data_IF_905631148294
#
_entry.id   IF_905631148294
#
_cell.length_a   1.000
_cell.length_b   1.000
_cell.length_c   1.000
_cell.angle_alpha   90.00
_cell.angle_beta   90.00
_cell.angle_gamma   90.00
#
_symmetry.space_group_name_H-M   'P 1'
#
loop_
_entity.id
_entity.type
_entity.pdbx_description
1 polymer ?
#
# COMPACT_ATOMS: atom_id res chain seq x y z
N UNK A 1 16.75 15.88 -0.88
CA UNK A 1 16.25 16.37 0.34
C UNK A 1 17.34 16.98 0.60
N UNK A 2 17.82 18.22 0.89
CA UNK A 2 18.64 18.84 1.77
C UNK A 2 17.73 18.82 3.60
N UNK A 3 18.10 17.65 3.86
CA UNK A 3 17.72 17.25 4.96
C UNK A 3 19.00 18.32 5.95
N UNK A 4 19.46 18.92 6.89
CA UNK A 4 20.77 18.80 7.59
C UNK A 4 21.15 17.96 8.63
N UNK A 5 21.14 16.72 8.04
CA UNK A 5 21.51 15.10 8.47
C UNK A 5 20.53 13.77 7.51
N UNK A 6 21.60 12.98 7.12
CA UNK A 6 21.28 11.83 6.04
C UNK A 6 20.14 10.72 7.32
N UNK A 7 20.07 11.26 8.81
CA UNK A 7 19.50 10.03 9.73
C UNK A 7 17.61 10.53 9.68
N UNK A 8 17.09 9.05 10.16
CA UNK A 8 15.82 9.33 10.71
C UNK A 8 14.59 10.19 11.58
N UNK A 9 16.02 10.83 12.34
CA UNK A 9 15.39 12.05 13.13
C UNK A 9 15.27 13.15 12.62
N UNK A 10 15.86 13.35 11.94
CA UNK A 10 16.06 14.47 10.98
C UNK A 10 14.99 14.82 10.15
N UNK A 11 14.67 14.06 9.11
CA UNK A 11 14.24 13.34 8.30
C UNK A 11 12.37 13.67 9.04
N UNK A 12 12.49 12.90 10.34
CA UNK A 12 11.02 12.75 10.53
C UNK A 12 10.70 14.25 11.02
N UNK A 13 11.50 15.32 11.75
CA UNK A 13 11.54 16.42 12.13
C UNK A 13 10.87 17.19 11.07
N UNK A 14 11.34 17.03 10.23
CA UNK A 14 10.47 17.21 8.76
C UNK A 14 9.35 17.29 8.34
N UNK A 15 9.64 16.23 7.96
CA UNK A 15 7.97 15.27 7.17
C UNK A 15 6.99 14.33 8.30
N UNK A 16 7.33 14.33 9.94
CA UNK A 16 7.03 13.25 10.38
C UNK A 16 5.02 13.96 11.25
N UNK A 17 5.19 15.04 10.20
CA UNK A 17 3.66 15.74 11.30
C UNK A 17 2.28 14.84 11.02
N UNK A 18 2.62 14.33 9.58
CA UNK A 18 1.54 12.98 9.13
C UNK A 18 1.67 11.69 8.75
N UNK A 19 2.75 10.67 9.86
CA UNK A 19 3.00 9.68 9.45
C UNK A 19 1.75 8.26 9.02
N UNK A 20 2.25 7.29 8.76
CA UNK A 20 1.45 6.22 8.57
C UNK A 20 1.11 5.62 9.86
N UNK A 21 -0.31 5.56 10.12
CA UNK A 21 -0.80 5.11 11.30
C UNK A 21 -0.79 5.70 12.64
N UNK A 22 -0.69 5.98 14.18
CA UNK A 22 -1.14 6.92 15.22
C UNK A 22 0.32 7.88 15.47
N UNK A 23 1.52 7.54 14.98
CA UNK A 23 2.63 8.93 15.08
C UNK A 23 3.11 9.94 14.12
N UNK A 24 3.36 10.75 15.17
CA UNK A 24 3.54 11.93 15.01
C UNK A 24 4.91 13.01 15.62
N UNK A 25 5.63 13.13 15.06
CA UNK A 25 6.92 13.89 15.10
C UNK A 25 6.68 15.58 14.79
N UNK A 26 6.91 16.22 16.22
CA UNK A 26 6.24 17.01 16.58
C UNK A 26 7.58 18.19 17.04
N UNK A 27 7.61 19.33 16.78
CA UNK A 27 8.69 20.09 17.50
C UNK A 27 8.71 20.39 18.82
N UNK A 28 9.30 20.52 20.05
CA UNK A 28 8.91 20.50 21.87
C UNK A 28 7.88 21.72 22.08
N UNK A 29 7.75 23.01 21.54
CA UNK A 29 6.49 23.82 21.58
C UNK A 29 5.47 23.41 20.87
N UNK A 30 4.90 22.90 19.99
CA UNK A 30 4.12 22.27 18.97
C UNK A 30 3.06 22.38 20.41
N UNK A 31 1.46 22.75 19.63
CA UNK A 31 0.45 22.69 20.44
C UNK A 31 -0.10 21.25 19.73
N UNK A 32 -0.70 20.80 20.78
CA UNK A 32 -1.57 19.62 20.35
C UNK A 32 -2.84 19.20 21.64
N UNK A 33 -3.36 20.39 22.11
CA UNK A 33 -3.89 19.66 22.95
C UNK A 33 -5.34 19.09 22.87
N UNK A 34 -5.60 18.89 21.60
CA UNK A 34 -7.05 18.41 21.34
C UNK A 34 -6.24 17.42 20.13
N UNK A 35 -6.25 15.97 20.31
CA UNK A 35 -6.14 15.13 19.39
C UNK A 35 -7.64 14.86 18.14
N UNK A 36 -6.92 15.22 16.79
CA UNK A 36 -7.97 15.00 15.81
C UNK A 36 -8.61 16.39 15.41
N UNK A 37 -8.52 17.15 16.22
CA UNK A 37 -8.95 18.81 15.58
C UNK A 37 -8.66 19.17 14.13
N UNK A 38 -9.51 19.81 13.48
CA UNK A 38 -9.30 20.19 12.06
C UNK A 38 -8.97 21.76 12.09
N UNK A 39 -7.83 21.86 11.09
CA UNK A 39 -7.50 23.01 10.91
C UNK A 39 -7.13 22.88 8.74
N UNK A 40 -7.84 23.39 7.95
CA UNK A 40 -7.06 23.16 7.25
C UNK A 40 -7.50 24.61 6.25
N UNK A 41 -6.88 24.66 4.71
CA UNK A 41 -7.26 25.16 3.74
C UNK A 41 -7.78 24.76 2.73
N UNK A 42 -8.99 25.45 1.94
CA UNK A 42 -9.55 24.67 0.92
C UNK A 42 -8.46 24.56 -0.47
N UNK A 43 -8.42 23.67 -1.07
CA UNK A 43 -7.40 23.87 -2.32
C UNK A 43 -8.08 23.45 -3.34
N UNK A 44 -7.89 24.06 -4.31
CA UNK A 44 -8.05 23.73 -5.73
C UNK A 44 -7.42 22.72 -6.76
N UNK A 45 -8.22 22.33 -7.87
CA UNK A 45 -8.01 21.67 -8.75
C UNK A 45 -6.64 21.87 -9.20
N UNK A 46 -6.45 22.86 -9.65
CA UNK A 46 -5.59 23.44 -10.19
C UNK A 46 -4.16 23.59 -9.28
N UNK A 47 -4.15 23.86 -8.02
CA UNK A 47 -3.57 23.73 -7.47
C UNK A 47 -3.22 22.23 -6.78
N UNK A 48 -4.68 21.28 -6.57
CA UNK A 48 -3.88 19.97 -6.61
C UNK A 48 -2.70 19.45 -7.78
N UNK A 49 -3.17 19.51 -9.29
CA UNK A 49 -2.29 19.21 -10.37
C UNK A 49 -1.15 19.92 -10.01
N UNK A 50 -0.99 21.39 -9.47
CA UNK A 50 0.64 22.63 -9.27
C UNK A 50 1.40 21.08 -8.29
N UNK A 51 0.72 20.76 -7.36
CA UNK A 51 1.04 20.18 -6.48
C UNK A 51 1.85 18.83 -6.68
N UNK A 52 1.04 17.95 -7.66
CA UNK A 52 1.50 16.61 -8.05
C UNK A 52 2.38 16.91 -9.10
N UNK A 53 2.68 17.79 -10.35
CA UNK A 53 3.51 18.05 -10.58
C UNK A 53 4.84 18.47 -10.00
N UNK A 54 4.81 18.86 -8.73
CA UNK A 54 5.95 19.52 -8.53
C UNK A 54 6.40 18.44 -7.42
N UNK A 55 5.92 17.13 -7.07
CA UNK A 55 6.07 16.15 -6.99
C UNK A 55 7.47 15.09 -7.53
N UNK A 56 8.02 15.06 -8.65
CA UNK A 56 8.43 14.86 -9.84
C UNK A 56 10.08 16.00 -9.26
N UNK A 57 10.33 16.62 -8.82
CA UNK A 57 11.02 17.57 -8.26
C UNK A 57 10.92 17.87 -7.38
N UNK A 58 10.50 17.89 -6.38
CA UNK A 58 10.30 18.09 -5.15
C UNK A 58 9.91 16.64 -4.55
N UNK A 59 10.26 15.54 -4.07
CA UNK A 59 9.47 14.53 -3.80
C UNK A 59 9.11 14.79 -2.04
N UNK A 60 7.79 14.02 -1.88
CA UNK A 60 7.08 14.18 -0.71
C UNK A 60 6.57 15.65 -0.73
N UNK A 61 6.55 16.19 -1.47
CA UNK A 61 6.07 17.82 -1.47
C UNK A 61 6.63 19.17 -0.60
N UNK A 62 8.18 18.25 -0.68
CA UNK A 62 8.82 19.53 0.30
C UNK A 62 9.62 20.73 -0.86
N UNK A 63 8.66 21.89 -0.36
CA UNK A 63 9.50 23.37 -1.27
C UNK A 63 9.82 24.02 0.07
N UNK A 64 10.70 24.52 -0.46
CA UNK A 64 11.60 25.32 0.51
C UNK A 64 10.84 26.42 1.82
N UNK A 65 9.67 26.70 0.97
CA UNK A 65 8.91 27.33 1.21
C UNK A 65 8.02 27.64 1.46
N UNK A 66 7.17 26.19 1.91
CA UNK A 66 6.10 25.71 2.91
C UNK A 66 6.11 24.57 3.97
N UNK A 67 6.11 25.64 5.13
CA UNK A 67 6.01 25.18 5.93
C UNK A 67 4.78 24.43 6.81
N UNK A 68 3.80 24.57 5.93
CA UNK A 68 2.94 24.48 6.04
C UNK A 68 1.97 22.79 6.09
N UNK A 69 2.83 21.76 5.29
CA UNK A 69 2.31 20.65 5.34
C UNK A 69 3.24 19.83 4.15
N UNK A 70 3.57 18.97 5.53
CA UNK A 70 4.76 17.84 5.38
C UNK A 70 4.02 16.10 5.66
N UNK A 71 3.94 15.14 4.72
CA UNK A 71 4.08 13.67 5.20
C UNK A 71 4.92 12.77 4.80
N UNK A 72 4.67 11.90 6.27
CA UNK A 72 5.63 10.67 5.67
C UNK A 72 4.77 9.41 5.43
N UNK A 73 4.63 9.12 4.23
CA UNK A 73 4.15 7.34 3.76
C UNK A 73 5.36 7.17 3.06
N UNK A 74 5.24 5.82 3.51
CA UNK A 74 6.32 5.11 2.98
C UNK A 74 6.16 4.46 1.62
N UNK A 75 7.35 3.90 0.71
CA UNK A 75 7.32 3.51 -0.37
C UNK A 75 7.94 4.57 -1.08
N UNK A 76 8.39 3.94 -2.33
CA UNK A 76 9.11 4.40 -3.44
C UNK A 76 8.66 5.25 -4.71
N UNK A 77 7.56 5.15 -4.54
CA UNK A 77 6.48 5.81 -5.65
C UNK A 77 6.33 7.64 -4.92
N UNK A 78 6.57 8.36 -5.60
CA UNK A 78 6.02 9.80 -5.57
C UNK A 78 4.89 9.92 -5.08
N UNK A 79 4.17 10.47 -4.11
CA UNK A 79 3.04 10.67 -3.24
C UNK A 79 2.54 11.76 -2.42
N UNK A 80 1.78 12.07 -2.28
CA UNK A 80 0.99 13.09 -1.54
C UNK A 80 0.21 12.49 -0.50
N UNK A 81 -0.93 13.49 -0.12
CA UNK A 81 -1.79 13.36 0.67
C UNK A 81 -2.50 14.43 1.14
N UNK A 82 -3.91 14.65 1.16
CA UNK A 82 -4.63 15.34 1.19
C UNK A 82 -6.03 15.12 2.28
N UNK A 83 -6.59 16.27 2.72
CA UNK A 83 -7.65 15.92 3.43
C UNK A 83 -8.88 16.09 2.41
N UNK A 84 -9.94 15.23 2.38
CA UNK A 84 -11.47 15.27 1.73
C UNK A 84 -12.46 15.20 3.04
N UNK A 85 -12.54 16.50 2.97
CA UNK A 85 -13.72 17.15 4.09
C UNK A 85 -15.30 17.30 3.50
N UNK A 86 -16.18 17.26 3.56
CA UNK A 86 -17.51 17.32 3.02
C UNK A 86 -17.60 17.48 1.55
N UNK A 87 -17.00 16.53 0.71
CA UNK A 87 -16.29 16.59 -0.36
C UNK A 87 -15.86 17.61 -1.05
N UNK A 88 -14.97 18.24 -0.29
CA UNK A 88 -14.12 19.60 -0.67
C UNK A 88 -12.75 19.47 -0.25
N UNK A 89 -11.65 19.19 -1.19
CA UNK A 89 -10.25 18.82 -1.30
C UNK A 89 -9.32 20.28 -0.23
N UNK A 90 -8.73 19.63 0.89
CA UNK A 90 -8.16 20.48 1.82
C UNK A 90 -7.08 20.13 1.93
N UNK A 91 -6.15 21.05 2.17
CA UNK A 91 -4.33 20.92 2.00
C UNK A 91 -4.62 21.49 3.98
N UNK A 92 -4.31 20.43 5.03
CA UNK A 92 -3.88 20.14 5.99
C UNK A 92 -2.94 20.81 6.94
N UNK A 93 -3.22 21.87 7.91
CA UNK A 93 -2.41 22.87 8.19
C UNK A 93 -2.00 21.76 10.14
N UNK A 94 -0.64 22.37 10.48
CA UNK A 94 -0.62 22.15 12.06
C UNK A 94 -0.59 20.28 11.50
N UNK A 95 -1.35 19.79 12.84
CA UNK A 95 -1.22 18.88 13.09
C UNK A 95 -2.52 17.99 12.46
N UNK A 96 -3.27 18.40 11.55
CA UNK A 96 -4.54 17.90 11.31
C UNK A 96 -4.02 16.23 10.37
N UNK A 97 -4.49 15.52 10.31
CA UNK A 97 -4.73 14.28 9.88
C UNK A 97 -4.84 14.63 8.66
N UNK A 98 -4.54 13.73 7.32
CA UNK A 98 -4.62 13.55 5.92
C UNK A 98 -6.15 12.29 5.74
N UNK A 99 -6.48 12.32 5.00
CA UNK A 99 -7.68 11.14 4.54
C UNK A 99 -7.52 10.18 3.56
N UNK A 100 -6.67 11.51 2.44
CA UNK A 100 -6.41 10.53 1.22
C UNK A 100 -4.84 10.32 1.03
N UNK A 101 -4.07 9.45 -0.12
CA UNK A 101 -3.44 9.16 -0.27
C UNK A 101 -3.60 9.71 -2.02
N UNK A 102 -2.85 10.39 -2.73
CA UNK A 102 -2.59 10.50 -4.36
C UNK A 102 -1.30 9.96 -4.60
N UNK A 103 -1.31 9.46 -5.51
CA UNK A 103 -0.31 9.06 -6.30
C UNK A 103 -0.17 9.40 -7.74
N UNK A 104 0.45 9.83 -8.72
CA UNK A 104 0.67 10.69 -9.68
C UNK A 104 1.03 9.19 -10.91
N UNK A 105 1.12 8.89 -11.92
CA UNK A 105 1.33 8.23 -13.24
C UNK A 105 3.02 8.67 -12.58
N UNK A 106 3.60 7.27 -12.84
CA UNK A 106 4.92 6.56 -12.67
C UNK A 106 6.20 7.04 -13.58
N UNK A 107 5.40 6.95 -14.67
CA UNK A 107 6.38 7.48 -15.97
C UNK A 107 7.20 6.21 -16.39
N UNK A 108 8.10 6.97 -17.50
CA UNK A 108 9.33 5.64 -18.00
C UNK A 108 10.15 5.62 -16.46
N UNK A 109 10.75 4.75 -16.14
CA UNK A 109 11.72 4.45 -15.34
C UNK A 109 12.83 3.52 -16.08
N UNK A 110 14.26 4.19 -15.34
CA UNK A 110 15.44 2.58 -16.46
C UNK A 110 15.13 1.61 -15.21
N UNK A 111 15.26 0.42 -16.09
CA UNK A 111 15.05 -1.00 -15.49
C UNK A 111 16.48 -1.34 -15.63
N UNK A 112 17.07 -2.66 -15.41
CA UNK A 112 18.43 -3.45 -15.52
C UNK A 112 18.86 -3.44 -16.53
N UNK A 113 20.27 -3.47 -17.31
CA UNK A 113 20.85 -3.51 -18.25
C UNK A 113 20.06 -2.44 -19.50
N UNK A 114 19.94 -1.34 -19.02
CA UNK A 114 19.30 -0.41 -20.16
C UNK A 114 18.40 -0.47 -20.75
N UNK A 115 17.17 -1.68 -20.35
CA UNK A 115 15.70 -1.36 -20.42
C UNK A 115 15.22 -0.36 -19.78
N UNK A 116 14.07 0.17 -20.67
CA UNK A 116 13.32 1.08 -19.81
C UNK A 116 11.72 0.31 -19.84
N UNK A 117 11.14 0.44 -18.24
CA UNK A 117 9.78 0.33 -18.29
C UNK A 117 9.00 1.37 -18.48
N UNK A 118 7.84 1.11 -18.90
CA UNK A 118 6.86 2.42 -19.00
C UNK A 118 5.58 1.90 -18.13
N UNK A 119 5.51 2.65 -17.20
CA UNK A 119 4.92 3.28 -16.22
C UNK A 119 4.16 4.12 -16.15
N UNK A 120 3.44 4.62 -17.53
CA UNK A 120 2.42 5.72 -18.25
C UNK A 120 1.26 5.70 -17.13
N UNK A 121 1.21 4.25 -17.40
CA UNK A 121 -0.42 3.66 -17.08
C UNK A 121 -0.33 3.03 -15.58
N UNK A 122 0.47 3.47 -14.72
CA UNK A 122 0.74 3.07 -13.51
C UNK A 122 -0.90 3.17 -12.30
N UNK A 123 -1.80 4.35 -12.97
CA UNK A 123 -2.61 4.76 -12.28
C UNK A 123 -4.23 3.66 -12.75
N UNK A 124 -3.97 3.83 -13.79
CA UNK A 124 -4.79 2.69 -14.61
C UNK A 124 -5.06 1.01 -14.05
N UNK A 125 -3.41 0.62 -13.72
CA UNK A 125 -2.93 -0.62 -13.24
C UNK A 125 -3.43 -0.97 -11.95
N UNK A 126 -2.94 0.18 -11.01
CA UNK A 126 -3.29 0.36 -9.61
C UNK A 126 -5.26 0.22 -9.82
N UNK A 127 -5.81 1.03 -9.82
CA UNK A 127 -7.00 0.67 -9.79
C UNK A 127 -7.72 -0.24 -10.50
N UNK A 128 -7.06 -0.92 -11.73
CA UNK A 128 -7.94 -2.21 -11.98
C UNK A 128 -7.21 -3.53 -10.60
N UNK A 129 -6.42 -3.38 -10.37
CA UNK A 129 -5.38 -4.24 -9.72
C UNK A 129 -6.72 -4.28 -8.24
N UNK A 130 -6.65 -3.19 -7.88
CA UNK A 130 -7.20 -2.61 -6.42
C UNK A 130 -8.87 -3.33 -6.50
N UNK A 131 -9.73 -2.93 -7.43
CA UNK A 131 -11.12 -2.95 -7.85
C UNK A 131 -11.17 -4.91 -8.08
N UNK A 132 -10.54 -4.72 -8.94
CA UNK A 132 -10.09 -6.70 -9.27
C UNK A 132 -10.10 -7.45 -7.66
N UNK A 133 -8.95 -6.74 -6.63
CA UNK A 133 -9.04 -7.62 -5.44
C UNK A 133 -10.68 -7.30 -4.79
N UNK A 134 -10.97 -6.20 -4.83
CA UNK A 134 -12.10 -5.76 -4.05
C UNK A 134 -13.75 -6.85 -4.75
N UNK A 135 -13.28 -6.99 -6.05
CA UNK A 135 -14.65 -7.89 -6.67
C UNK A 135 -14.72 -9.44 -6.53
N UNK A 136 -13.20 -9.83 -6.07
CA UNK A 136 -13.26 -11.40 -5.77
C UNK A 136 -13.21 -11.31 -4.45
N UNK A 137 -13.24 -10.51 -3.40
CA UNK A 137 -13.95 -10.47 -2.24
C UNK A 137 -12.76 -10.76 -1.15
N UNK A 138 -11.74 -9.88 -1.29
CA UNK A 138 -10.56 -9.44 -0.64
C UNK A 138 -10.78 -7.70 -0.15
N UNK A 139 -10.84 -7.64 1.49
CA UNK A 139 -11.19 -5.98 1.51
C UNK A 139 -9.57 -6.15 1.29
N UNK A 140 -10.15 -4.68 0.72
CA UNK A 140 -9.27 -3.17 0.20
C UNK A 140 -9.56 -2.16 0.50
N UNK A 141 -8.50 -1.27 0.73
CA UNK A 141 -8.43 0.23 0.94
C UNK A 141 -9.41 1.24 -0.14
N UNK A 142 -10.29 2.00 0.01
CA UNK A 142 -11.50 2.29 -0.96
C UNK A 142 -10.13 3.21 -1.74
N UNK A 143 -10.58 3.26 -3.07
CA UNK A 143 -9.74 3.58 -3.90
C UNK A 143 -10.60 4.34 -5.75
N UNK A 144 -9.53 5.09 -5.96
CA UNK A 144 -10.41 5.56 -7.80
C UNK A 144 -9.27 6.40 -8.18
N UNK A 145 -9.91 6.29 -9.28
CA UNK A 145 -8.99 7.79 -10.06
C UNK A 145 -9.97 9.03 -10.03
N UNK A 146 -9.12 10.02 -10.07
CA UNK A 146 -9.79 11.23 -9.98
C UNK A 146 -8.54 12.12 -10.85
N UNK A 147 -9.65 12.93 -11.79
CA UNK A 147 -8.66 13.72 -12.83
C UNK A 147 -8.64 15.51 -11.94
N UNK A 148 -7.64 16.23 -11.60
CA UNK A 148 -7.42 17.53 -11.18
C UNK A 148 -6.85 17.84 -12.61
N UNK A 149 -7.33 19.08 -12.86
CA UNK A 149 -7.07 19.72 -13.95
C UNK A 149 -6.10 19.29 -15.20
N UNK A 150 -6.65 18.19 -15.40
CA UNK A 150 -5.81 17.07 -16.15
C UNK A 150 -4.79 16.25 -16.19
N UNK A 151 -4.22 16.47 -14.80
CA UNK A 151 -3.55 15.39 -13.76
C UNK A 151 -4.53 14.06 -13.80
N UNK A 152 -4.09 13.38 -14.24
CA UNK A 152 -4.60 11.78 -13.82
C UNK A 152 -3.88 11.18 -12.66
N UNK A 153 -4.33 11.03 -11.21
CA UNK A 153 -4.19 10.70 -10.14
C UNK A 153 -4.63 9.38 -9.02
N UNK A 154 -4.11 8.35 -9.12
CA UNK A 154 -4.65 7.25 -8.27
C UNK A 154 -5.26 8.02 -6.98
N UNK A 155 -6.25 7.63 -6.38
CA UNK A 155 -6.50 7.88 -4.64
C UNK A 155 -7.30 7.56 -4.05
N UNK A 156 -6.26 7.04 -2.82
CA UNK A 156 -6.75 5.68 -1.92
C UNK A 156 -7.19 6.56 -1.14
N UNK A 157 -8.08 6.14 -0.22
CA UNK A 157 -8.91 6.56 1.40
C UNK A 157 -7.75 5.74 2.36
N UNK A 158 -7.29 6.73 3.35
CA UNK A 158 -6.38 6.26 4.63
C UNK A 158 -7.23 4.85 5.41
N UNK A 159 -7.27 3.61 5.39
CA UNK A 159 -7.59 3.07 6.62
C UNK A 159 -7.46 3.33 7.84
N UNK A 160 -6.25 3.96 7.79
CA UNK A 160 -5.54 4.41 9.62
C UNK A 160 -6.03 5.54 9.87
N UNK A 161 -7.28 6.10 9.29
CA UNK A 161 -7.83 7.11 9.72
C UNK A 161 -9.57 7.05 10.19
N UNK A 162 -10.08 7.36 11.26
CA UNK A 162 -11.56 7.38 11.37
C UNK A 162 -11.98 9.02 12.09
N UNK A 163 -13.08 9.02 11.35
CA UNK A 163 -13.87 10.14 11.32
C UNK A 163 -14.27 9.77 12.98
N UNK A 164 -14.93 11.34 14.07
CA UNK A 164 -15.74 10.35 15.46
C UNK A 164 -17.10 11.50 15.57
N UNK A 165 -17.73 10.88 15.92
CA UNK A 165 -19.60 11.54 15.98
C UNK A 165 -19.29 12.81 15.80
N UNK A 166 -18.49 13.72 16.80
CA UNK A 166 -18.38 15.36 16.89
C UNK A 166 -17.46 15.96 16.21
N UNK A 167 -16.74 15.11 15.02
CA UNK A 167 -16.32 15.73 13.50
C UNK A 167 -14.57 15.99 13.52
N UNK A 168 -14.13 14.99 14.67
CA UNK A 168 -12.77 15.23 14.85
C UNK A 168 -12.02 13.78 14.02
N UNK A 169 -10.94 13.78 13.40
CA UNK A 169 -10.58 12.99 12.79
C UNK A 169 -8.98 12.33 13.30
N UNK A 170 -9.33 11.01 13.79
CA UNK A 170 -8.64 10.11 14.59
C UNK A 170 -7.12 9.40 13.91
N UNK A 171 -6.26 9.46 14.70
CA UNK A 171 -5.31 8.57 13.43
C UNK A 171 -5.39 7.13 14.61
N UNK A 172 -5.35 5.90 13.34
CA UNK A 172 -5.54 4.52 13.51
C UNK A 172 -4.20 4.27 13.84
N UNK A 173 -3.30 3.05 15.28
CA UNK A 173 -1.95 2.40 15.49
C UNK A 173 -2.02 1.73 13.84
N UNK A 174 -0.84 1.79 12.95
CA UNK A 174 -1.03 0.61 11.89
C UNK A 174 0.99 0.02 12.36
N UNK A 175 1.04 -0.82 11.75
CA UNK A 175 2.04 -1.54 11.20
C UNK A 175 2.39 -2.05 10.53
N UNK A 176 3.06 -1.77 9.39
CA UNK A 176 3.85 -3.24 8.41
C UNK A 176 4.09 -4.09 9.05
N UNK A 177 4.22 -5.62 7.70
CA UNK A 177 4.70 -6.82 8.35
C UNK A 177 6.00 -7.00 8.59
N UNK A 178 6.80 -6.41 8.02
CA UNK A 178 7.95 -5.59 8.36
C UNK A 178 8.90 -5.14 10.03
N UNK A 179 7.56 -3.79 10.20
CA UNK A 179 7.48 -3.27 11.15
C UNK A 179 7.13 -4.12 12.45
N UNK A 180 6.25 -4.67 12.25
CA UNK A 180 5.39 -6.09 13.17
C UNK A 180 6.39 -7.02 13.69
N UNK A 181 7.62 -7.61 12.81
CA UNK A 181 8.22 -8.21 12.66
C UNK A 181 9.52 -7.82 13.07
N UNK A 182 9.72 -6.57 13.18
CA UNK A 182 11.48 -6.30 13.47
C UNK A 182 12.19 -6.15 12.60
N UNK A 183 11.56 -6.12 11.34
CA UNK A 183 12.91 -6.13 10.20
C UNK A 183 12.85 -4.76 9.88
N UNK A 184 13.79 -4.85 9.45
CA UNK A 184 14.53 -3.67 8.48
C UNK A 184 13.68 -3.62 7.17
N UNK A 185 13.13 -2.47 6.66
CA UNK A 185 12.57 -1.83 5.21
C UNK A 185 13.38 -2.10 4.16
N UNK A 186 14.90 -2.39 3.97
CA UNK A 186 15.76 -2.40 3.50
C UNK A 186 15.74 -3.99 2.96
N UNK A 187 15.09 -4.70 4.05
CA UNK A 187 15.04 -6.23 4.00
C UNK A 187 13.15 -7.31 3.38
N UNK A 188 12.29 -6.17 2.86
CA UNK A 188 11.30 -6.50 2.92
C UNK A 188 10.91 -7.58 1.69
N UNK A 189 12.28 -8.31 0.74
CA UNK A 189 11.71 -9.33 0.23
C UNK A 189 12.25 -10.27 0.91
N UNK A 190 11.61 -11.31 0.72
CA UNK A 190 12.08 -12.61 1.52
C UNK A 190 13.24 -13.37 0.35
N UNK A 191 13.93 -12.89 -0.83
CA UNK A 191 14.71 -13.45 -1.58
C UNK A 191 15.94 -12.63 -0.82
N UNK A 192 15.61 -11.53 -0.12
CA UNK A 192 16.65 -10.81 0.44
C UNK A 192 17.10 -10.67 2.07
N UNK A 193 16.28 -11.76 2.59
CA UNK A 193 15.97 -12.25 4.08
C UNK A 193 15.08 -11.52 5.00
N UNK A 194 14.11 -11.42 4.30
CA UNK A 194 12.51 -10.71 4.66
C UNK A 194 11.77 -11.63 4.86
N UNK A 195 10.60 -11.15 5.48
CA UNK A 195 9.71 -12.34 5.50
C UNK A 195 8.79 -12.53 4.57
N UNK A 196 8.58 -14.11 4.63
CA UNK A 196 8.01 -14.66 3.74
C UNK A 196 6.87 -15.19 4.32
N UNK A 197 5.57 -15.66 2.99
CA UNK A 197 4.41 -16.10 3.67
C UNK A 197 4.64 -17.30 5.49
N UNK A 198 5.44 -18.11 5.67
CA UNK A 198 5.40 -18.59 6.63
C UNK A 198 5.83 -17.63 7.68
N UNK A 199 6.27 -16.50 7.68
CA UNK A 199 6.32 -15.63 8.56
C UNK A 199 5.58 -14.72 9.12
N UNK A 200 4.54 -14.20 7.81
CA UNK A 200 3.44 -13.68 7.40
C UNK A 200 2.14 -14.12 8.24
N UNK A 201 1.99 -15.39 8.10
CA UNK A 201 0.94 -16.71 8.29
C UNK A 201 1.10 -16.81 9.96
N UNK A 202 2.56 -16.57 10.43
CA UNK A 202 2.68 -17.20 12.04
C UNK A 202 2.30 -16.06 12.70
N UNK A 203 2.92 -14.58 12.07
CA UNK A 203 1.81 -13.11 12.58
C UNK A 203 0.71 -13.65 12.41
N UNK A 204 0.00 -13.43 11.80
CA UNK A 204 -1.69 -13.32 11.96
C UNK A 204 -2.33 -14.58 12.93
N UNK A 205 -1.24 -15.76 13.19
CA UNK A 205 -1.75 -16.67 14.37
C UNK A 205 -2.03 -16.10 15.50
N UNK A 206 -1.67 -14.78 15.92
CA UNK A 206 -1.89 -14.07 17.21
C UNK A 206 -2.81 -12.95 16.84
N UNK A 207 -3.70 -12.63 15.65
CA UNK A 207 -4.23 -11.73 15.35
C UNK A 207 -5.88 -11.89 16.48
N UNK A 208 -6.75 -10.60 16.14
CA UNK A 208 -8.22 -11.31 16.96
C UNK A 208 -8.88 -12.38 15.99
N UNK A 209 -8.70 -12.45 15.23
CA UNK A 209 -9.55 -13.32 13.80
C UNK A 209 -8.74 -14.20 12.70
N UNK A 210 -7.53 -15.12 13.80
CA UNK A 210 -6.43 -15.90 13.20
C UNK A 210 -6.96 -16.73 11.81
N UNK A 211 -8.27 -17.28 12.04
CA UNK A 211 -8.71 -17.75 10.69
C UNK A 211 -8.99 -17.18 9.52
N UNK A 212 -9.77 -16.02 9.59
CA UNK A 212 -9.83 -14.84 8.62
C UNK A 212 -8.46 -14.62 8.24
N UNK A 213 -7.92 -13.83 9.26
CA UNK A 213 -7.15 -13.00 8.54
C UNK A 213 -5.47 -13.98 7.87
N UNK A 214 -5.60 -15.31 7.97
CA UNK A 214 -4.81 -16.12 7.38
C UNK A 214 -5.27 -16.42 5.92
N UNK A 215 -6.72 -16.70 6.00
CA UNK A 215 -7.71 -16.80 5.32
C UNK A 215 -7.25 -16.23 3.84
N UNK A 216 -7.90 -14.42 4.55
CA UNK A 216 -7.18 -13.23 3.54
C UNK A 216 -6.04 -13.33 3.01
N UNK A 217 -4.84 -13.54 3.97
CA UNK A 217 -4.12 -13.30 3.40
C UNK A 217 -3.26 -14.39 2.41
N UNK A 218 -4.12 -15.94 2.39
CA UNK A 218 -3.59 -16.64 1.94
C UNK A 218 -4.06 -16.50 0.51
N UNK A 219 -5.76 -15.95 0.16
CA UNK A 219 -6.05 -15.47 -0.63
C UNK A 219 -5.23 -14.37 -1.52
N UNK A 220 -5.01 -13.60 -0.81
CA UNK A 220 -4.44 -12.97 -1.33
C UNK A 220 -2.96 -12.74 -2.07
N UNK A 221 -2.17 -13.92 -1.54
CA UNK A 221 -0.98 -14.60 -2.26
C UNK A 221 -1.26 -15.50 -3.47
N UNK A 222 -2.24 -16.00 -3.95
CA UNK A 222 -3.06 -16.54 -4.69
C UNK A 222 -3.31 -15.68 -5.81
N UNK A 223 -4.09 -14.53 -5.25
CA UNK A 223 -4.32 -13.60 -6.47
C UNK A 223 -3.46 -12.78 -6.57
N UNK A 224 -2.29 -12.16 -6.17
CA UNK A 224 -0.80 -11.46 -6.11
C UNK A 224 -0.32 -12.72 -7.32
N UNK A 225 -0.50 -13.93 -7.54
CA UNK A 225 -0.19 -14.70 -8.41
C UNK A 225 -0.68 -14.87 -9.70
N UNK A 226 -1.89 -14.51 -9.77
CA UNK A 226 -2.89 -14.24 -10.83
C UNK A 226 -2.78 -13.13 -11.40
N UNK A 227 -3.20 -12.08 -10.91
CA UNK A 227 -2.65 -10.64 -11.47
C UNK A 227 -1.29 -10.44 -11.73
N UNK A 228 -0.33 -11.42 -11.30
CA UNK A 228 1.15 -11.15 -11.71
C UNK A 228 1.90 -9.77 -10.79
N UNK A 229 1.02 -9.58 -9.35
CA UNK A 229 1.39 -8.86 -8.50
C UNK A 229 2.73 -9.06 -8.22
N UNK A 230 4.09 -8.25 -8.62
CA UNK A 230 4.97 -9.49 -8.29
C UNK A 230 5.68 -8.58 -7.32
N UNK A 231 5.22 -7.51 -6.69
CA UNK A 231 5.79 -6.27 -5.44
C UNK A 231 4.89 -6.63 -4.21
N UNK A 232 4.59 -7.79 -3.97
CA UNK A 232 3.78 -7.77 -3.11
C UNK A 232 4.51 -8.82 -1.94
N UNK A 233 5.71 -7.93 -0.99
CA UNK A 233 6.10 -8.34 -0.02
C UNK A 233 5.56 -7.76 1.75
N UNK A 234 6.45 -8.34 2.29
CA UNK A 234 6.20 -7.91 3.94
C UNK A 234 5.37 -6.90 4.34
N UNK A 235 5.79 -5.61 3.52
CA UNK A 235 5.65 -4.03 4.01
C UNK A 235 4.38 -3.46 3.04
N UNK A 236 4.11 -4.28 1.95
CA UNK A 236 2.41 -4.39 1.28
C UNK A 236 1.23 -4.72 2.09
N UNK A 237 1.41 -5.40 3.27
CA UNK A 237 0.29 -5.75 4.39
C UNK A 237 0.68 -5.28 5.75
N UNK A 238 -0.52 -5.02 6.39
CA UNK A 238 -0.38 -4.19 7.41
C UNK A 238 -1.43 -4.76 8.34
N UNK A 239 -0.73 -4.84 9.92
CA UNK A 239 -1.81 -5.14 10.45
C UNK A 239 -2.59 -3.64 11.27
N UNK A 240 -3.51 -3.76 11.88
CA UNK A 240 -4.25 -2.22 12.71
C UNK A 240 -4.09 -2.47 14.13
N UNK A 241 -3.86 -1.88 14.69
CA UNK A 241 -3.39 -2.20 16.27
C UNK A 241 -4.63 -1.98 17.02
N UNK A 242 -5.28 -2.41 17.93
CA UNK A 242 -6.30 -2.54 18.70
C UNK A 242 -6.04 -2.44 20.17
N UNK A 243 -6.67 -2.18 21.34
CA UNK A 243 -6.75 -2.07 22.28
C UNK A 243 -5.63 -3.13 22.96
N UNK A 244 -5.00 -3.26 24.26
CA UNK A 244 -4.63 -4.57 24.43
C UNK A 244 -3.63 -5.17 23.98
N UNK A 245 -2.88 -4.34 22.77
CA UNK A 245 -1.89 -5.14 22.27
C UNK A 245 -2.50 -6.11 21.06
N UNK A 246 -3.70 -6.38 20.95
CA UNK A 246 -4.85 -6.95 20.04
C UNK A 246 -4.46 -6.37 18.34
N UNK A 247 -4.50 -7.05 17.61
CA UNK A 247 -4.78 -6.63 15.79
C UNK A 247 -5.60 -7.30 14.88
N UNK A 248 -5.41 -7.38 14.04
CA UNK A 248 -6.83 -7.37 12.61
C UNK A 248 -5.39 -7.13 11.65
N UNK A 249 -5.38 -7.65 10.18
CA UNK A 249 -5.07 -7.72 9.19
C UNK A 249 -5.70 -6.07 8.43
N UNK A 250 -4.91 -5.31 8.24
CA UNK A 250 -5.60 -4.09 7.10
C UNK A 250 -6.11 -4.28 5.94
N UNK A 251 -6.90 -3.78 5.34
CA UNK A 251 -7.51 -4.07 3.98
C UNK A 251 -5.71 -3.89 3.11
N UNK A 252 -5.80 -4.61 2.09
CA UNK A 252 -5.23 -4.30 0.97
C UNK A 252 -4.89 -2.99 0.64
N UNK A 253 -3.82 -2.86 0.15
CA UNK A 253 -3.03 -1.35 -0.58
C UNK A 253 -2.40 -1.69 -1.41
N UNK A 254 -1.88 -0.75 -2.24
CA UNK A 254 -0.28 -0.95 -3.13
C UNK A 254 -0.15 -1.69 -3.98
N UNK A 255 -1.15 -2.62 -4.64
CA UNK A 255 -1.35 -4.05 -5.43
C UNK A 255 -1.19 -3.52 -7.19
N UNK A 256 -0.03 -3.77 -7.74
CA UNK A 256 0.20 -3.30 -9.27
C UNK A 256 0.62 -4.97 -9.85
N UNK A 257 -0.18 -5.02 -11.10
CA UNK A 257 0.40 -6.08 -12.00
C UNK A 257 1.95 -5.65 -12.65
N UNK A 258 2.31 -6.52 -12.92
CA UNK A 258 3.66 -6.65 -14.05
C UNK A 258 3.24 -7.35 -15.29
N UNK A 259 1.69 -8.21 -15.70
CA UNK A 259 1.33 -8.25 -16.49
C UNK A 259 1.64 -7.37 -18.30
N UNK A 260 1.22 -6.42 -17.91
CA UNK A 260 1.47 -5.14 -19.01
C UNK A 260 2.55 -4.97 -19.74
N UNK A 261 3.43 -5.28 -18.78
CA UNK A 261 5.31 -5.37 -19.25
C UNK A 261 5.46 -6.36 -19.67
N UNK A 262 5.02 -7.73 -19.18
CA UNK A 262 5.39 -8.77 -19.96
C UNK A 262 4.17 -8.96 -21.23
N UNK A 263 3.50 -8.61 -21.45
CA UNK A 263 2.44 -8.36 -22.86
C UNK A 263 2.95 -7.64 -23.44
N UNK A 264 3.33 -6.58 -23.45
CA UNK A 264 4.08 -5.50 -24.70
C UNK A 264 5.35 -5.75 -24.60
N UNK A 265 6.33 -6.83 -23.98
CA UNK A 265 7.76 -7.38 -23.94
C UNK A 265 8.96 -6.80 -22.97
N UNK A 266 8.28 -5.81 -22.16
CA UNK A 266 9.68 -5.03 -21.69
C UNK A 266 9.58 -5.75 -20.50
N UNK A 267 9.10 -6.92 -20.29
CA UNK A 267 9.52 -7.78 -18.96
C UNK A 267 9.37 -9.31 -19.73
N UNK A 268 10.09 -10.41 -19.31
CA UNK A 268 9.68 -11.34 -19.02
C UNK A 268 9.01 -12.27 -18.35
N UNK A 269 8.13 -13.17 -18.58
CA UNK A 269 7.82 -14.00 -17.43
C UNK A 269 9.19 -14.57 -16.58
N UNK A 270 9.96 -15.11 -17.25
CA UNK A 270 11.58 -15.27 -16.03
C UNK A 270 11.68 -14.37 -14.85
N UNK A 271 11.66 -13.37 -16.06
CA UNK A 271 11.76 -12.09 -14.84
C UNK A 271 11.10 -11.57 -13.84
N UNK A 272 10.07 -11.91 -13.77
CA UNK A 272 8.81 -11.27 -13.36
C UNK A 272 9.10 -12.51 -11.85
N UNK A 273 8.98 -12.01 -10.69
CA UNK A 273 9.14 -12.67 -9.80
C UNK A 273 8.38 -12.28 -8.40
N UNK A 274 8.03 -13.33 -7.77
CA UNK A 274 6.48 -13.26 -6.51
C UNK A 274 7.65 -12.40 -5.63
N UNK A 275 7.34 -11.85 -4.73
CA UNK A 275 8.46 -11.06 -3.45
C UNK A 275 8.34 -11.66 -2.40
N UNK A 276 7.49 -13.08 -2.14
CA UNK A 276 7.49 -14.26 -1.58
C UNK A 276 7.12 -15.36 -2.61
N UNK A 277 8.06 -16.66 -1.69
CA UNK A 277 8.13 -17.55 -2.36
C UNK A 277 6.79 -18.77 -1.98
N UNK A 278 7.14 -19.50 -3.13
CA UNK A 278 5.84 -20.48 -3.11
C UNK A 278 6.28 -21.94 -3.01
N UNK A 279 5.85 -23.12 -2.28
CA UNK A 279 6.38 -24.43 -2.38
C UNK A 279 7.46 -24.88 -1.66
N UNK A 280 8.32 -25.74 -1.57
CA UNK A 280 9.04 -26.51 -0.82
C UNK A 280 10.22 -26.24 -0.80
N UNK A 281 10.51 -26.02 -2.37
CA UNK A 281 11.60 -25.61 -2.99
C UNK A 281 12.03 -23.75 -3.08
N UNK A 282 10.74 -22.90 -2.70
CA UNK A 282 11.13 -21.53 -2.65
C UNK A 282 10.81 -21.30 -4.31
N UNK A 283 10.15 -21.61 -4.93
CA UNK A 283 9.75 -20.78 -6.44
C UNK A 283 9.28 -19.31 -6.19
N UNK A 284 9.86 -18.52 -6.78
CA UNK A 284 9.55 -17.21 -7.11
C UNK A 284 9.41 -16.75 -8.61
N UNK A 285 9.56 -17.26 -9.50
CA UNK A 285 9.43 -17.11 -11.16
C UNK A 285 8.13 -17.21 -11.49
N UNK A 286 7.81 -16.44 -11.72
CA UNK A 286 6.70 -16.54 -12.31
C UNK A 286 5.88 -17.94 -13.49
N UNK A 287 7.02 -18.18 -14.36
CA UNK A 287 7.23 -19.18 -15.29
C UNK A 287 6.92 -20.21 -15.06
N UNK A 288 7.39 -20.83 -13.24
CA UNK A 288 7.65 -21.55 -12.90
C UNK A 288 6.79 -21.97 -11.54
N UNK A 289 5.81 -20.99 -11.17
CA UNK A 289 4.81 -21.05 -10.07
C UNK A 289 3.70 -22.32 -10.78
N UNK A 290 3.57 -22.97 -10.00
CA UNK A 290 2.28 -23.75 -10.94
C UNK A 290 1.07 -24.37 -8.75
N UNK A 291 -0.01 -24.85 -9.17
CA UNK A 291 -1.44 -24.43 -8.06
C UNK A 291 -0.31 -25.41 -7.20
N UNK A 292 0.49 -26.54 -7.41
CA UNK A 292 0.97 -27.50 -6.44
C UNK A 292 1.85 -26.82 -5.08
N UNK A 293 2.15 -26.00 -5.31
CA UNK A 293 3.21 -25.43 -4.84
C UNK A 293 2.30 -24.51 -4.17
N UNK A 294 1.33 -23.34 -3.72
CA UNK A 294 0.19 -23.07 -2.77
C UNK A 294 0.03 -23.91 -2.10
N UNK A 295 -0.36 -25.85 -2.45
CA UNK A 295 -0.67 -26.20 -1.70
C UNK A 295 0.27 -26.96 -0.95
N UNK A 296 1.80 -27.39 -1.12
CA UNK A 296 2.67 -27.60 -0.38
C UNK A 296 3.52 -25.82 0.62
N UNK A 297 3.23 -25.43 -0.02
CA UNK A 297 2.80 -24.13 1.00
C UNK A 297 1.91 -23.88 1.96
N UNK A 298 0.71 -24.28 2.23
CA UNK A 298 -0.44 -24.22 2.65
C UNK A 298 -0.12 -25.37 3.62
N UNK A 299 0.40 -26.68 3.49
CA UNK A 299 0.48 -27.50 4.43
C UNK A 299 2.16 -27.11 5.27
N UNK A 300 3.01 -26.24 4.82
CA UNK A 300 4.54 -26.10 5.34
C UNK A 300 3.73 -24.93 6.62
N UNK A 301 2.31 -24.22 6.60
CA UNK A 301 2.41 -23.25 7.48
C UNK A 301 1.25 -23.93 7.99
N UNK A 302 0.70 -25.11 7.94
CA UNK A 302 -0.98 -25.43 8.81
C UNK A 302 -1.81 -25.07 8.45
N UNK A 303 -2.30 -24.46 7.23
CA UNK A 303 -3.53 -23.67 6.34
C UNK A 303 -4.10 -25.16 5.88
N UNK A 304 -5.35 -25.35 6.28
CA UNK A 304 -6.01 -26.62 6.42
C UNK A 304 -5.79 -26.39 5.11
N UNK A 305 -6.36 -27.90 4.25
CA UNK A 305 -6.20 -27.95 2.70
C UNK A 305 -7.65 -27.37 2.18
N UNK A 306 -8.85 -28.35 2.96
CA UNK A 306 -10.28 -27.67 2.76
C UNK A 306 -10.00 -26.43 2.74
N UNK A 307 -9.65 -25.33 3.38
CA UNK A 307 -9.73 -23.94 3.00
C UNK A 307 -9.49 -23.58 2.04
N UNK A 308 -7.61 -23.86 1.72
CA UNK A 308 -7.33 -23.79 0.37
C UNK A 308 -8.31 -24.50 -0.79
N UNK A 309 -9.12 -24.85 -0.45
CA UNK A 309 -9.52 -25.86 -1.91
C UNK A 309 -10.83 -24.55 -2.14
N UNK A 310 -11.34 -24.70 -0.68
CA UNK A 310 -12.64 -23.73 -0.92
C UNK A 310 -11.92 -22.07 -1.51
N UNK A 311 -11.03 -21.56 -1.06
CA UNK A 311 -10.44 -20.51 -1.59
C UNK A 311 -9.63 -20.42 -3.20
N UNK A 312 -9.89 -21.56 -3.54
CA UNK A 312 -9.51 -21.81 -4.84
C UNK A 312 -10.74 -22.07 -6.40
N UNK A 313 -11.64 -22.35 -5.38
CA UNK A 313 -12.98 -22.67 -5.92
C UNK A 313 -13.24 -21.01 -5.68
N UNK A 314 -13.94 -20.32 -4.57
CA UNK A 314 -14.44 -18.91 -4.52
C UNK A 314 -13.59 -18.25 -5.72
N UNK A 315 -12.05 -18.05 -6.17
CA UNK A 315 -11.75 -17.71 -6.77
C UNK A 315 -11.94 -17.86 -8.37
N UNK A 316 -12.40 -19.66 -8.62
CA UNK A 316 -12.72 -19.51 -9.69
C UNK A 316 -14.01 -19.10 -10.25
N UNK A 317 -14.77 -19.29 -9.34
CA UNK A 317 -16.38 -19.03 -9.21
C UNK A 317 -17.06 -17.41 -9.30
N UNK A 318 -15.47 -16.01 -9.35
CA UNK A 318 -16.08 -15.24 -8.69
C UNK A 318 -15.18 -14.49 -10.22
N UNK A 319 -14.01 -15.17 -10.99
CA UNK A 319 -12.89 -14.95 -11.40
C UNK A 319 -13.59 -13.96 -12.80
N UNK A 320 -14.53 -14.39 -13.49
CA UNK A 320 -15.16 -13.78 -14.85
C UNK A 320 -15.63 -12.48 -14.30
N UNK A 321 -16.42 -12.79 -13.45
CA UNK A 321 -17.21 -11.07 -12.84
C UNK A 321 -16.68 -10.13 -12.17
N UNK A 322 -14.80 -10.38 -11.78
CA UNK A 322 -13.87 -9.93 -11.21
C UNK A 322 -13.52 -9.16 -12.25
N UNK A 323 -13.19 -9.73 -13.14
CA UNK A 323 -12.54 -8.93 -14.80
C UNK A 323 -13.57 -8.32 -15.04
N UNK A 324 -14.83 -8.25 -15.22
CA UNK A 324 -15.75 -7.70 -16.19
C UNK A 324 -15.42 -6.18 -14.69
N UNK A 325 -16.07 -6.17 -13.62
CA UNK A 325 -16.28 -5.35 -12.80
C UNK A 325 -14.94 -4.42 -12.92
N UNK A 326 -13.51 -4.85 -13.20
CA UNK A 326 -12.06 -4.08 -13.28
C UNK A 326 -11.84 -3.83 -14.21
N UNK A 327 -12.57 -3.54 -15.03
CA UNK A 327 -12.20 -3.52 -17.04
C UNK A 327 -13.47 -2.08 -17.36
N UNK A 328 -14.80 -2.21 -16.51
CA UNK A 328 -15.92 -1.49 -16.34
C UNK A 328 -15.47 0.08 -16.00
#
# INVERSE_FOLDING_TARGET
>A
VAAGGDDAISLLAKIGRDCVGALQFLPPDADCTVPGEIEAKAISDVDIATLIKSLATAPLGLSENDDAFRISIAGAQEKTALLLMNGTWMSPLGITPTTHILKPQIGVRPFAMGVEIDLTRSVENEQYCMTFCEAIGLPTAKSRIVDFDGVRVFVSERFDRQWTKDGRLLRLPQEDFCQALGVSSSEKYEASGGPGISACMKLLQASDSPQEDRRIFMKAVLIYWVLGATDGHAKNFSIRLNQDGRFRLAPLYDVLSTQPHVATGQQTKKNARLAMAVGKSRHYRMDEVVPRYFRETADAVGFAKSELDAIEKDIADKLESAIKTATD
#
